data_IF_203802906522
#
_entry.id   IF_203802906522
#
_cell.length_a   1.000
_cell.length_b   1.000
_cell.length_c   1.000
_cell.angle_alpha   90.00
_cell.angle_beta   90.00
_cell.angle_gamma   90.00
#
_symmetry.space_group_name_H-M   'P 1'
#
loop_
_entity.id
_entity.type
_entity.pdbx_description
1 polymer ?
#
# COMPACT_ATOMS: atom_id res chain seq x y z
N UNK A 1 23.96 0.56 21.13
CA UNK A 1 23.63 -0.48 20.02
C UNK A 1 22.41 -0.95 20.38
N UNK A 2 21.44 -1.08 19.86
CA UNK A 2 19.93 -1.88 20.14
C UNK A 2 19.91 -3.49 20.46
N UNK A 3 21.17 -4.30 20.03
CA UNK A 3 21.25 -5.31 19.73
C UNK A 3 22.71 -5.83 19.90
N UNK A 4 22.94 -6.84 20.80
CA UNK A 4 23.90 -7.16 21.42
C UNK A 4 24.48 -8.56 20.76
N UNK A 5 23.86 -9.10 20.14
CA UNK A 5 23.79 -10.67 19.59
C UNK A 5 23.98 -11.82 20.68
N UNK A 6 24.22 -11.39 22.43
CA UNK A 6 24.62 -12.24 23.27
C UNK A 6 23.09 -12.52 23.74
N UNK A 7 22.10 -11.29 23.70
CA UNK A 7 21.02 -11.77 24.25
C UNK A 7 19.98 -12.08 22.88
N UNK A 8 18.80 -12.54 23.31
CA UNK A 8 17.70 -12.96 22.02
C UNK A 8 16.20 -11.97 22.78
N UNK A 9 16.87 -10.89 21.86
CA UNK A 9 15.53 -10.14 22.18
C UNK A 9 14.14 -10.54 21.84
N UNK A 10 12.99 -10.63 22.84
CA UNK A 10 11.43 -10.76 22.52
C UNK A 10 11.05 -9.89 21.72
N UNK A 11 10.23 -10.05 20.48
CA UNK A 11 9.56 -9.38 19.46
C UNK A 11 8.48 -9.46 19.82
N UNK A 12 7.33 -8.27 19.50
CA UNK A 12 6.10 -7.97 19.23
C UNK A 12 5.65 -7.63 18.05
N UNK A 13 5.12 -8.59 17.26
CA UNK A 13 4.82 -8.30 15.70
C UNK A 13 3.20 -7.77 15.80
N UNK A 14 2.75 -6.73 15.20
CA UNK A 14 1.69 -6.33 14.72
C UNK A 14 0.88 -6.14 13.86
N UNK A 15 0.14 -7.31 13.83
CA UNK A 15 -0.43 -8.02 12.42
C UNK A 15 0.06 -8.64 11.58
N UNK A 16 -0.99 -10.03 11.18
CA UNK A 16 -0.63 -11.04 10.35
C UNK A 16 -0.77 -10.93 8.70
N UNK A 17 -1.30 -9.66 8.13
CA UNK A 17 -0.57 -9.34 6.96
C UNK A 17 0.90 -10.34 5.87
N UNK A 18 0.88 -9.73 4.39
CA UNK A 18 2.36 -10.23 4.06
C UNK A 18 3.49 -9.69 5.01
N UNK A 19 3.27 -8.33 5.56
CA UNK A 19 4.42 -7.81 6.37
C UNK A 19 4.87 -8.74 7.78
N UNK A 20 3.75 -9.04 8.36
CA UNK A 20 3.48 -9.70 9.75
C UNK A 20 4.10 -11.59 9.51
N UNK A 21 3.36 -12.36 8.91
CA UNK A 21 3.88 -13.60 8.55
C UNK A 21 5.47 -13.62 8.25
N UNK A 22 5.92 -12.09 7.06
CA UNK A 22 7.21 -12.98 6.40
C UNK A 22 8.20 -11.99 7.83
N UNK A 23 7.74 -11.33 8.36
CA UNK A 23 8.80 -11.59 9.70
C UNK A 23 8.98 -11.91 10.58
N UNK A 24 7.45 -12.71 11.05
CA UNK A 24 7.34 -14.09 11.60
C UNK A 24 8.27 -15.15 11.05
N UNK A 25 8.57 -15.51 10.43
CA UNK A 25 9.08 -16.20 9.19
C UNK A 25 10.66 -16.10 9.17
N UNK A 26 10.99 -15.13 9.40
CA UNK A 26 12.57 -14.22 9.59
C UNK A 26 13.17 -14.89 10.57
N UNK A 27 12.03 -14.24 12.00
CA UNK A 27 12.70 -14.66 13.44
C UNK A 27 12.72 -15.54 13.74
N UNK A 28 11.55 -16.75 12.93
CA UNK A 28 11.81 -18.28 13.40
C UNK A 28 12.91 -19.02 12.70
N UNK A 29 13.33 -18.66 11.32
CA UNK A 29 14.89 -18.63 10.77
C UNK A 29 15.56 -18.33 11.57
N UNK A 30 16.10 -17.50 12.33
CA UNK A 30 17.41 -16.98 13.02
C UNK A 30 16.50 -17.86 14.87
N UNK A 31 15.69 -17.96 14.71
CA UNK A 31 15.48 -18.59 16.26
C UNK A 31 14.95 -17.69 17.45
N UNK A 32 14.56 -16.92 17.54
CA UNK A 32 14.93 -15.22 18.20
C UNK A 32 12.88 -15.45 18.71
N UNK A 33 12.76 -15.14 19.54
CA UNK A 33 11.38 -15.17 20.32
C UNK A 33 10.56 -14.14 19.87
N UNK A 34 9.09 -14.51 19.37
CA UNK A 34 7.88 -13.28 19.37
C UNK A 34 7.02 -14.17 19.95
N UNK A 35 6.30 -12.77 19.75
CA UNK A 35 4.80 -12.87 19.66
C UNK A 35 4.58 -12.41 18.63
N UNK A 36 2.82 -12.97 17.87
CA UNK A 36 2.20 -12.31 16.18
C UNK A 36 1.16 -11.81 16.85
N UNK A 37 0.37 -11.13 16.55
CA UNK A 37 -0.92 -10.77 17.30
C UNK A 37 -1.47 -9.85 15.95
N UNK A 38 -2.51 -10.84 15.60
CA UNK A 38 -3.86 -10.79 14.33
C UNK A 38 -5.33 -10.67 14.92
N UNK A 39 -5.33 -9.05 14.52
CA UNK A 39 -6.76 -8.85 15.50
C UNK A 39 -8.17 -9.22 14.54
N UNK A 40 -8.08 -10.02 13.66
CA UNK A 40 -8.15 -10.89 12.31
C UNK A 40 -8.50 -12.44 12.86
N UNK A 41 -9.54 -12.93 12.35
CA UNK A 41 -9.64 -14.37 12.64
C UNK A 41 -8.58 -15.25 11.60
N UNK A 42 -8.39 -14.75 10.86
CA UNK A 42 -6.93 -15.26 10.06
C UNK A 42 -6.25 -14.69 8.80
N UNK A 43 -5.11 -14.33 8.89
CA UNK A 43 -3.94 -13.90 7.78
C UNK A 43 -4.30 -12.85 6.61
N UNK A 44 -3.82 -12.09 6.27
CA UNK A 44 -3.98 -11.82 4.95
C UNK A 44 -4.29 -10.67 4.75
N UNK A 45 -4.86 -9.95 5.90
CA UNK A 45 -5.24 -8.40 5.71
C UNK A 45 -6.22 -8.19 4.52
N UNK A 46 -5.77 -7.42 3.58
CA UNK A 46 -6.14 -6.54 3.16
C UNK A 46 -6.60 -7.42 1.60
N UNK A 47 -6.28 -9.14 1.56
CA UNK A 47 -6.36 -9.48 0.80
C UNK A 47 -7.51 -10.56 1.01
N UNK A 48 -8.15 -10.42 2.45
CA UNK A 48 -9.52 -11.33 2.86
C UNK A 48 -10.78 -10.80 2.63
N UNK A 49 -11.24 -10.99 1.66
CA UNK A 49 -12.52 -10.42 1.46
C UNK A 49 -13.53 -10.39 2.64
N UNK A 50 -14.36 -9.45 2.92
CA UNK A 50 -15.01 -9.62 3.81
C UNK A 50 -14.14 -9.72 5.29
N UNK A 51 -13.30 -9.26 5.76
CA UNK A 51 -12.59 -9.57 7.03
C UNK A 51 -13.35 -9.03 8.10
N UNK A 52 -13.35 -9.99 9.04
CA UNK A 52 -14.55 -9.95 9.94
C UNK A 52 -13.57 -8.28 11.08
N UNK A 53 -12.44 -7.85 10.80
CA UNK A 53 -11.83 -6.68 11.14
C UNK A 53 -12.45 -5.32 10.98
N UNK A 54 -13.17 -5.69 10.08
CA UNK A 54 -13.58 -4.12 9.65
C UNK A 54 -13.02 -2.51 9.12
N UNK A 55 -11.32 -3.34 9.37
CA UNK A 55 -10.09 -2.45 8.69
C UNK A 55 -9.40 -2.79 7.32
N UNK A 56 -9.77 -4.00 6.72
CA UNK A 56 -8.92 -3.90 5.49
C UNK A 56 -10.18 -3.71 4.28
N UNK A 57 -9.59 -3.42 3.43
CA UNK A 57 -10.24 -2.95 2.27
C UNK A 57 -10.29 -4.09 1.07
N UNK A 58 -11.30 -4.63 0.90
CA UNK A 58 -11.10 -5.36 -0.42
C UNK A 58 -12.71 -5.67 -0.73
N UNK A 59 -12.40 -5.47 -1.88
CA UNK A 59 -14.00 -5.78 -2.84
C UNK A 59 -13.68 -6.89 -3.43
N UNK A 60 -15.17 -7.23 -4.53
CA UNK A 60 -15.41 -8.95 -4.37
C UNK A 60 -14.09 -9.12 -6.03
N UNK A 61 -14.28 -8.06 -6.58
CA UNK A 61 -13.79 -7.80 -8.53
C UNK A 61 -12.27 -7.87 -8.14
N UNK A 62 -11.89 -7.61 -6.52
CA UNK A 62 -10.55 -7.18 -6.39
C UNK A 62 -9.04 -8.06 -7.76
N UNK A 63 -8.43 -7.44 -8.13
CA UNK A 63 -7.20 -8.56 -8.93
C UNK A 63 -6.08 -7.70 -8.40
N UNK A 64 -4.88 -8.45 -8.28
CA UNK A 64 -3.64 -7.54 -8.22
C UNK A 64 -3.43 -6.84 -9.40
N UNK A 65 -2.93 -5.04 -9.28
CA UNK A 65 -2.22 -4.42 -10.67
C UNK A 65 -0.90 -5.19 -10.76
N UNK A 66 -0.20 -6.17 -10.32
CA UNK A 66 0.94 -6.66 -10.53
C UNK A 66 1.06 -7.61 -11.18
N UNK A 67 2.01 -8.18 -12.33
CA UNK A 67 1.70 -9.57 -12.88
C UNK A 67 2.39 -10.65 -11.87
N UNK A 68 2.00 -11.67 -11.69
CA UNK A 68 2.23 -13.20 -10.77
C UNK A 68 4.05 -13.24 -11.45
N UNK A 69 4.68 -12.66 -11.88
CA UNK A 69 6.20 -12.88 -11.98
C UNK A 69 6.52 -12.09 -11.06
N UNK A 70 6.49 -10.83 -10.20
CA UNK A 70 6.95 -10.37 -8.78
C UNK A 70 6.81 -10.56 -7.92
N UNK A 71 5.37 -11.35 -7.68
CA UNK A 71 4.66 -11.22 -6.24
C UNK A 71 4.83 -12.65 -5.59
N UNK A 72 6.01 -13.61 -6.11
CA UNK A 72 6.64 -14.66 -5.49
C UNK A 72 7.52 -14.00 -4.24
N UNK A 73 7.66 -14.99 -3.28
CA UNK A 73 8.05 -14.88 -2.20
C UNK A 73 9.62 -15.32 -2.40
N UNK A 74 10.88 -15.17 -2.07
CA UNK A 74 11.95 -15.67 -2.64
C UNK A 74 12.42 -17.33 -2.69
N UNK A 75 11.34 -17.97 -1.19
CA UNK A 75 11.28 -19.28 -0.96
C UNK A 75 10.78 -19.88 -1.31
N UNK A 76 9.28 -19.60 -1.73
CA UNK A 76 7.97 -19.83 -1.90
C UNK A 76 7.52 -19.13 -3.54
N UNK A 77 7.11 -19.96 -4.45
CA UNK A 77 7.01 -19.65 -5.90
C UNK A 77 5.70 -19.59 -6.17
N UNK A 78 4.72 -19.13 -6.71
CA UNK A 78 3.74 -18.54 -7.08
C UNK A 78 3.41 -19.85 -8.09
N UNK A 79 2.18 -20.13 -8.22
CA UNK A 79 1.30 -21.45 -8.89
C UNK A 79 2.07 -21.42 -10.27
N UNK A 80 2.44 -21.85 -11.28
CA UNK A 80 2.56 -22.06 -12.66
C UNK A 80 1.37 -21.45 -13.26
N UNK A 81 0.38 -22.12 -13.34
CA UNK A 81 -0.96 -22.08 -13.50
C UNK A 81 -1.61 -20.69 -13.54
N UNK A 82 -1.43 -19.99 -12.51
CA UNK A 82 -2.20 -18.96 -12.24
C UNK A 82 -1.97 -17.97 -13.48
N UNK A 83 -3.34 -16.83 -13.49
CA UNK A 83 -3.74 -16.24 -14.61
C UNK A 83 -2.30 -15.13 -13.97
N UNK A 84 -2.12 -14.48 -15.31
CA UNK A 84 -1.10 -13.15 -14.72
C UNK A 84 -1.29 -12.06 -13.71
N UNK A 85 -3.02 -11.79 -13.58
CA UNK A 85 -3.26 -10.87 -12.74
C UNK A 85 -3.99 -11.68 -11.92
N UNK A 86 -3.55 -12.95 -10.42
CA UNK A 86 -4.83 -13.15 -9.99
C UNK A 86 -5.73 -12.55 -9.53
N UNK A 87 -6.36 -13.19 -8.83
CA UNK A 87 -7.84 -12.19 -7.67
C UNK A 87 -7.16 -12.62 -6.39
N UNK A 88 -7.67 -11.72 -5.63
CA UNK A 88 -7.71 -11.42 -4.73
C UNK A 88 -7.86 -12.61 -3.25
N UNK A 89 -9.06 -13.64 -3.62
CA UNK A 89 -8.68 -14.95 -3.64
C UNK A 89 -7.94 -16.38 -3.53
N UNK A 90 -7.34 -15.79 -4.66
CA UNK A 90 -5.89 -16.72 -5.19
C UNK A 90 -4.44 -16.41 -4.25
N UNK A 91 -4.80 -14.66 -4.09
CA UNK A 91 -3.85 -14.15 -3.42
C UNK A 91 -3.35 -14.86 -2.24
N UNK A 92 -4.90 -14.63 -1.60
CA UNK A 92 -5.12 -15.29 0.09
C UNK A 92 -4.98 -16.58 0.37
N UNK A 93 -5.24 -17.41 -0.66
CA UNK A 93 -4.59 -18.82 -0.51
C UNK A 93 -3.11 -19.70 -0.64
N UNK A 94 -2.71 -18.23 -1.65
CA UNK A 94 -1.44 -18.44 -1.38
C UNK A 94 -0.63 -17.80 -0.32
N UNK A 95 -1.06 -17.12 0.76
CA UNK A 95 -0.40 -16.64 1.75
C UNK A 95 -0.93 -17.68 2.99
N UNK A 96 -2.18 -18.34 2.62
CA UNK A 96 -2.15 -19.01 3.91
C UNK A 96 -1.57 -20.95 3.58
N UNK A 97 -1.07 -21.20 2.47
CA UNK A 97 -0.29 -22.34 2.03
C UNK A 97 1.30 -21.63 1.96
N UNK A 98 1.25 -20.61 2.10
CA UNK A 98 2.88 -19.79 2.56
C UNK A 98 3.04 -19.97 4.13
N UNK A 99 2.14 -19.50 5.00
CA UNK A 99 1.67 -19.57 6.62
C UNK A 99 1.90 -21.24 6.79
N UNK A 100 1.04 -22.24 6.79
CA UNK A 100 1.12 -23.53 6.51
C UNK A 100 2.18 -24.12 6.19
N UNK A 101 3.17 -24.08 5.06
CA UNK A 101 4.06 -24.51 4.79
C UNK A 101 5.31 -24.26 5.68
N UNK A 102 5.77 -22.81 5.98
CA UNK A 102 6.60 -22.71 7.36
C UNK A 102 5.92 -23.12 8.27
N UNK A 103 5.15 -23.40 9.12
CA UNK A 103 4.54 -23.91 10.30
C UNK A 103 4.39 -22.33 10.94
N UNK A 104 3.86 -21.35 10.92
CA UNK A 104 3.41 -20.48 10.95
C UNK A 104 2.58 -20.04 11.89
N UNK A 105 0.97 -20.99 11.16
CA UNK A 105 -0.18 -20.32 11.93
C UNK A 105 -0.11 -20.28 13.24
N UNK A 106 0.10 -21.72 13.58
CA UNK A 106 0.38 -21.68 15.57
C UNK A 106 1.47 -20.68 15.83
N UNK A 107 1.65 -20.02 15.56
CA UNK A 107 2.66 -19.21 16.07
C UNK A 107 1.81 -17.79 16.28
N UNK A 108 0.91 -17.77 15.51
CA UNK A 108 0.20 -16.37 15.22
C UNK A 108 -1.07 -16.33 16.42
N UNK A 109 -1.38 -15.12 17.03
CA UNK A 109 -2.41 -14.98 17.59
C UNK A 109 -3.55 -14.38 17.34
N UNK A 110 -4.64 -15.09 17.03
CA UNK A 110 -5.71 -14.46 16.15
C UNK A 110 -6.62 -13.52 16.85
N UNK A 111 -7.47 -13.00 16.75
CA UNK A 111 -8.66 -11.99 17.47
C UNK A 111 -8.28 -11.21 18.30
N UNK A 112 -7.03 -10.80 18.12
CA UNK A 112 -6.39 -10.33 19.18
C UNK A 112 -5.64 -9.12 18.47
N UNK A 113 -6.26 -7.53 19.06
CA UNK A 113 -5.64 -6.66 18.61
C UNK A 113 -4.39 -6.36 19.49
N UNK A 114 -3.74 -5.58 18.92
CA UNK A 114 -2.73 -4.63 19.86
C UNK A 114 -3.32 -3.00 19.65
N UNK A 115 -3.42 -2.73 21.33
CA UNK A 115 -4.40 -1.37 21.48
C UNK A 115 -3.32 -0.54 22.15
N UNK A 116 -2.40 -0.92 22.49
CA UNK A 116 -1.28 0.25 23.01
C UNK A 116 -0.10 0.03 23.10
N UNK A 117 1.16 0.67 22.44
CA UNK A 117 2.51 0.50 22.54
C UNK A 117 2.85 1.34 23.42
N UNK A 118 3.60 1.41 24.37
CA UNK A 118 4.50 2.32 25.74
C UNK A 118 5.47 2.07 25.83
N UNK A 119 6.61 3.18 25.86
CA UNK A 119 7.93 3.22 26.07
C UNK A 119 8.03 2.77 27.79
N UNK A 120 8.84 1.69 27.95
CA UNK A 120 9.49 1.45 28.96
C UNK A 120 11.32 1.77 28.98
N UNK A 121 11.92 1.80 30.15
CA UNK A 121 13.47 2.23 30.54
C UNK A 121 13.76 0.67 29.71
N UNK A 122 14.92 1.72 28.57
CA UNK A 122 16.47 0.66 28.08
C UNK A 122 15.46 0.56 26.76
N UNK A 123 14.80 1.10 26.50
CA UNK A 123 14.35 1.11 24.74
C UNK A 123 13.35 -0.17 24.97
N UNK A 124 12.68 -0.54 25.46
CA UNK A 124 11.48 -1.92 25.57
C UNK A 124 10.13 -1.14 25.64
N UNK A 125 9.20 -1.97 25.61
CA UNK A 125 7.96 -1.44 25.11
C UNK A 125 6.84 -2.33 25.78
N UNK A 126 6.36 -1.36 26.32
CA UNK A 126 4.94 -2.23 26.94
C UNK A 126 3.76 -2.54 25.76
N UNK A 127 3.24 -3.60 25.45
CA UNK A 127 2.35 -4.04 24.88
C UNK A 127 0.71 -4.33 25.30
N UNK A 128 -0.28 -3.49 25.32
CA UNK A 128 -1.65 -3.60 26.05
C UNK A 128 -2.32 -5.00 24.33
N UNK A 129 -3.22 -5.99 24.83
CA UNK A 129 -3.86 -6.36 23.75
C UNK A 129 -5.12 -5.87 24.32
N UNK A 130 -6.08 -6.21 23.29
CA UNK A 130 -7.57 -6.06 23.04
C UNK A 130 -8.33 -7.00 24.38
N UNK A 131 -7.61 -7.92 24.72
CA UNK A 131 -8.28 -8.61 26.23
C UNK A 131 -8.12 -8.05 27.41
N UNK A 132 -7.42 -6.59 27.27
CA UNK A 132 -6.53 -6.51 28.10
C UNK A 132 -5.32 -6.64 28.75
N UNK A 133 -5.07 -7.85 28.78
CA UNK A 133 -3.03 -8.27 29.02
C UNK A 133 -2.29 -7.40 28.19
N UNK A 134 -1.28 -7.32 29.18
CA UNK A 134 -0.33 -6.91 29.18
C UNK A 134 1.05 -7.20 28.79
N UNK A 135 2.24 -7.12 28.26
CA UNK A 135 3.24 -7.87 27.76
C UNK A 135 4.35 -6.52 27.44
N UNK A 136 5.46 -7.13 28.00
CA UNK A 136 6.98 -6.49 27.97
C UNK A 136 7.65 -6.93 26.81
N UNK A 137 8.25 -6.04 25.84
CA UNK A 137 9.11 -6.87 24.65
C UNK A 137 10.44 -5.89 24.52
N UNK A 138 11.33 -5.92 23.87
CA UNK A 138 12.00 -5.92 23.28
C UNK A 138 12.63 -5.03 22.38
N UNK A 139 11.56 -5.06 21.60
CA UNK A 139 11.59 -4.79 19.93
C UNK A 139 10.17 -4.92 20.06
N UNK A 140 9.54 -3.93 18.94
CA UNK A 140 8.11 -3.97 17.82
C UNK A 140 8.12 -4.04 16.51
N UNK A 141 7.49 -4.52 16.15
CA UNK A 141 7.28 -4.50 14.80
C UNK A 141 5.59 -4.23 14.05
N UNK A 142 5.57 -3.01 13.51
CA UNK A 142 4.39 -2.03 12.93
C UNK A 142 4.04 -3.09 11.68
N UNK A 143 3.32 -3.62 11.63
CA UNK A 143 2.85 -4.65 10.72
C UNK A 143 1.13 -4.57 9.95
N UNK A 144 0.83 -3.52 10.58
CA UNK A 144 -0.72 -3.11 10.58
C UNK A 144 -1.14 -2.30 8.90
N UNK A 145 0.00 -2.50 8.30
CA UNK A 145 -0.55 -1.80 6.77
C UNK A 145 -0.88 -0.29 7.05
N UNK A 146 -1.02 0.10 6.01
CA UNK A 146 -1.41 1.82 5.59
C UNK A 146 -2.64 2.13 4.69
N UNK A 147 -3.12 1.14 4.50
CA UNK A 147 -4.54 1.29 3.53
C UNK A 147 -5.73 0.76 4.29
N UNK A 148 -5.83 1.17 5.71
CA UNK A 148 -7.19 1.16 6.53
C UNK A 148 -7.74 2.06 7.08
N UNK A 149 -7.29 2.98 7.37
CA UNK A 149 -7.55 4.50 7.46
C UNK A 149 -8.04 5.54 6.33
N UNK A 150 -9.80 5.73 6.08
CA UNK A 150 -10.31 6.32 5.05
C UNK A 150 -10.41 7.35 5.04
N UNK A 151 -9.98 8.08 4.15
CA UNK A 151 -9.47 9.52 3.57
C UNK A 151 -10.55 10.62 3.16
N UNK A 152 -11.84 10.49 4.30
CA UNK A 152 -13.25 11.24 3.70
C UNK A 152 -12.89 13.00 3.29
N UNK A 153 -13.35 13.40 2.21
CA UNK A 153 -13.34 14.74 2.16
C UNK A 153 -14.07 16.13 2.81
N UNK A 154 -13.74 16.62 2.99
CA UNK A 154 -14.87 17.82 3.53
C UNK A 154 -15.35 18.34 2.12
N UNK A 155 -16.73 18.90 1.99
CA UNK A 155 -16.96 19.78 0.90
C UNK A 155 -18.05 20.54 1.25
N UNK A 156 -18.60 22.22 1.08
CA UNK A 156 -19.71 22.52 1.35
C UNK A 156 -20.85 22.29 0.41
N UNK A 157 -21.98 22.43 1.57
CA UNK A 157 -23.56 21.91 1.36
C UNK A 157 -23.48 20.26 1.82
N UNK A 158 -24.91 20.07 1.49
CA UNK A 158 -25.15 18.34 1.82
C UNK A 158 -25.63 17.85 1.16
N UNK A 159 -25.33 16.59 1.01
CA UNK A 159 -25.90 15.46 0.33
C UNK A 159 -26.66 14.29 0.73
N UNK A 160 -28.06 14.30 0.40
CA UNK A 160 -29.39 13.72 0.58
C UNK A 160 -29.44 11.65 0.24
N UNK A 161 -28.23 11.64 -1.03
CA UNK A 161 -27.98 10.44 -1.26
C UNK A 161 -27.17 9.28 -0.76
N UNK A 162 -26.95 8.05 -1.22
CA UNK A 162 -25.94 6.99 -0.10
C UNK A 162 -24.21 7.87 -0.55
N UNK A 163 -23.77 7.88 0.53
CA UNK A 163 -22.12 7.58 0.69
C UNK A 163 -21.66 6.74 1.31
N UNK A 164 -20.08 6.59 0.71
CA UNK A 164 -19.77 5.08 0.99
C UNK A 164 -17.66 5.42 0.80
N UNK A 165 -16.77 5.53 1.51
CA UNK A 165 -15.29 5.40 0.98
C UNK A 165 -15.15 3.79 0.29
N UNK A 166 -14.19 4.34 -0.83
CA UNK A 166 -13.81 2.87 -1.31
C UNK A 166 -13.06 1.89 -0.61
N UNK A 167 -12.78 1.85 0.51
CA UNK A 167 -12.61 0.98 1.72
C UNK A 167 -13.99 -0.02 2.63
N UNK A 168 -14.74 0.79 2.05
CA UNK A 168 -16.58 -0.03 2.55
C UNK A 168 -17.33 -0.48 1.61
N UNK A 169 -16.43 -0.34 0.25
CA UNK A 169 -17.11 -0.82 -1.16
C UNK A 169 -16.97 -2.17 -1.23
N UNK A 170 -17.95 -2.91 -1.24
CA UNK A 170 -17.83 -4.24 -1.37
C UNK A 170 -17.91 -5.06 -2.51
N UNK A 171 -19.33 -4.24 -3.55
CA UNK A 171 -19.25 -5.01 -4.44
C UNK A 171 -21.05 -4.05 -5.12
N UNK A 172 -20.89 -4.22 -5.82
CA UNK A 172 -22.02 -3.43 -6.74
C UNK A 172 -23.38 -3.54 -6.13
N UNK A 173 -23.90 -4.43 -5.01
CA UNK A 173 -25.04 -4.90 -4.37
C UNK A 173 -25.01 -4.30 -3.02
N UNK A 174 -24.17 -4.70 -2.36
CA UNK A 174 -23.88 -4.46 -0.86
C UNK A 174 -22.65 -3.44 -0.36
N UNK A 175 -22.75 -2.41 0.34
CA UNK A 175 -23.91 -2.45 1.35
C UNK A 175 -24.69 -1.51 0.62
N UNK A 176 -25.11 -1.32 -0.40
CA UNK A 176 -26.03 -0.34 -1.67
C UNK A 176 -26.67 -1.06 -2.78
N UNK A 177 -27.61 -0.53 -3.20
CA UNK A 177 -27.54 -1.45 -4.69
C UNK A 177 -27.69 -0.38 -5.34
N UNK A 178 -26.44 -0.50 -6.42
CA UNK A 178 -26.39 0.20 -7.33
C UNK A 178 -27.22 0.49 -8.74
N UNK A 179 -27.95 -1.03 -8.65
CA UNK A 179 -28.56 -0.87 -10.25
C UNK A 179 -29.91 -0.13 -10.25
N UNK A 180 -29.62 0.87 -11.25
CA UNK A 180 -30.76 1.88 -11.76
C UNK A 180 -30.40 2.75 -11.65
N UNK A 181 -28.89 3.22 -10.82
CA UNK A 181 -28.57 4.57 -9.85
C UNK A 181 -27.83 4.76 -10.85
N UNK A 182 -28.31 6.13 -10.26
CA UNK A 182 -27.12 7.55 -11.20
C UNK A 182 -25.72 7.41 -10.01
N UNK A 183 -24.54 6.79 -10.27
CA UNK A 183 -23.12 6.53 -9.17
C UNK A 183 -22.42 7.69 -9.94
N UNK A 184 -21.48 8.41 -8.51
CA UNK A 184 -20.04 9.06 -8.83
C UNK A 184 -19.33 8.55 -7.90
N UNK A 185 -18.39 8.32 -8.55
CA UNK A 185 -17.01 8.01 -8.44
C UNK A 185 -16.28 9.35 -7.68
N UNK A 186 -15.37 9.52 -6.83
CA UNK A 186 -14.54 10.77 -6.70
C UNK A 186 -12.94 10.23 -6.64
N UNK A 187 -12.01 10.02 -7.31
CA UNK A 187 -10.60 9.97 -7.35
C UNK A 187 -10.33 9.70 -8.33
N UNK A 188 -8.83 9.28 -8.79
CA UNK A 188 -7.98 8.81 -9.55
C UNK A 188 -7.03 8.58 -9.60
N UNK A 189 -7.45 7.15 -8.62
CA UNK A 189 -6.05 5.70 -8.08
C UNK A 189 -6.66 4.69 -8.59
N UNK A 190 -6.06 3.92 -8.21
CA UNK A 190 -6.95 2.07 -8.91
C UNK A 190 -8.24 1.76 -8.04
N UNK A 191 -8.32 2.39 -7.08
CA UNK A 191 -9.92 1.88 -6.83
C UNK A 191 -10.89 2.68 -7.32
N UNK A 192 -10.73 4.00 -7.86
CA UNK A 192 -11.52 4.78 -8.62
C UNK A 192 -11.51 4.32 -9.81
N UNK A 193 -10.10 3.28 -10.84
CA UNK A 193 -10.48 3.06 -11.96
C UNK A 193 -11.57 2.30 -12.25
N UNK A 194 -10.95 0.92 -10.76
CA UNK A 194 -11.45 -0.47 -10.82
C UNK A 194 -13.11 -0.57 -10.56
N UNK A 195 -13.28 0.43 -9.21
CA UNK A 195 -15.30 0.57 -9.01
C UNK A 195 -15.48 1.27 -10.27
N UNK A 196 -15.08 2.25 -10.92
CA UNK A 196 -15.69 2.83 -12.13
C UNK A 196 -15.91 1.94 -13.44
N UNK A 197 -14.76 0.78 -13.72
CA UNK A 197 -14.66 -0.11 -14.41
C UNK A 197 -16.19 -1.09 -13.90
N UNK A 198 -16.10 -1.44 -12.82
CA UNK A 198 -17.22 -2.30 -12.50
C UNK A 198 -18.44 -1.66 -12.58
N UNK A 199 -19.18 -0.51 -11.72
CA UNK A 199 -20.49 0.21 -12.08
C UNK A 199 -20.84 0.70 -13.68
N UNK A 200 -19.55 1.10 -14.10
CA UNK A 200 -19.97 1.61 -15.71
C UNK A 200 -20.78 0.75 -16.32
N UNK A 201 -20.50 -0.64 -16.03
CA UNK A 201 -21.43 -1.36 -16.85
C UNK A 201 -23.12 -1.14 -16.72
N UNK A 202 -23.49 -0.77 -17.76
CA UNK A 202 -25.12 -0.86 -17.90
C UNK A 202 -26.11 -1.12 -17.30
N UNK A 203 -25.96 -2.72 -16.33
CA UNK A 203 -26.96 -3.58 -15.88
C UNK A 203 -26.94 -3.30 -14.71
N UNK A 204 -25.78 -2.45 -13.86
CA UNK A 204 -25.17 -2.21 -12.74
C UNK A 204 -25.18 -0.86 -12.42
N UNK A 205 -25.80 0.01 -13.10
CA UNK A 205 -25.55 1.78 -12.56
C UNK A 205 -26.48 2.16 -14.15
N UNK A 206 -27.37 2.86 -13.68
CA UNK A 206 -28.18 3.97 -14.58
C UNK A 206 -27.19 4.90 -15.56
N UNK A 207 -26.11 5.17 -14.99
CA UNK A 207 -25.62 6.49 -15.25
C UNK A 207 -24.51 6.32 -14.37
N UNK A 208 -22.86 6.45 -14.98
CA UNK A 208 -21.97 6.42 -14.01
C UNK A 208 -21.22 7.55 -14.34
N UNK A 209 -20.80 8.63 -13.43
CA UNK A 209 -20.07 9.94 -13.16
C UNK A 209 -18.53 9.48 -12.61
N UNK A 210 -17.14 10.56 -13.20
CA UNK A 210 -15.97 10.26 -12.40
C UNK A 210 -15.88 11.42 -12.03
N UNK A 211 -15.63 11.85 -10.88
CA UNK A 211 -15.07 13.06 -10.74
C UNK A 211 -13.44 13.46 -10.43
N UNK A 212 -12.45 14.35 -11.10
CA UNK A 212 -11.32 14.59 -11.16
C UNK A 212 -10.75 15.78 -10.79
N UNK A 213 -10.10 16.37 -9.66
CA UNK A 213 -9.90 17.23 -9.47
C UNK A 213 -8.37 17.84 -9.98
N UNK A 214 -7.67 16.83 -10.66
CA UNK A 214 -6.66 16.40 -11.18
C UNK A 214 -6.85 15.49 -12.75
N UNK A 215 -6.64 15.36 -13.95
CA UNK A 215 -6.25 14.60 -14.50
C UNK A 215 -4.45 13.50 -13.99
N UNK A 216 -5.00 12.30 -14.37
CA UNK A 216 -3.83 11.42 -14.44
C UNK A 216 -3.50 10.46 -15.77
N UNK A 217 -2.93 9.79 -16.08
CA UNK A 217 -2.36 9.01 -16.88
C UNK A 217 -2.79 7.43 -15.91
N UNK A 218 -3.54 7.10 -17.20
CA UNK A 218 -4.14 5.66 -16.91
C UNK A 218 -3.30 4.81 -17.99
N UNK A 219 -2.77 4.03 -17.64
CA UNK A 219 -1.73 3.12 -17.58
C UNK A 219 -2.45 1.35 -18.18
N UNK A 220 -1.98 0.88 -19.13
CA UNK A 220 -2.68 -0.56 -19.60
C UNK A 220 -2.13 -1.82 -18.83
N UNK A 221 -2.58 -2.80 -18.52
CA UNK A 221 -2.11 -4.03 -17.53
C UNK A 221 -0.96 -4.81 -18.52
N UNK A 222 -1.73 -4.65 -20.15
CA UNK A 222 -1.09 -4.81 -21.18
C UNK A 222 -0.47 -4.47 -22.19
N UNK A 223 1.02 -5.19 -22.83
CA UNK A 223 1.50 -4.05 -23.95
C UNK A 223 2.08 -5.03 -24.54
N UNK A 224 2.25 -4.89 -26.01
CA UNK A 224 2.59 -5.51 -26.75
C UNK A 224 2.19 -7.23 -26.60
N UNK A 225 1.11 -7.54 -25.87
CA UNK A 225 0.46 -8.93 -25.45
C UNK A 225 0.90 -9.71 -24.20
N UNK A 226 2.11 -8.90 -23.84
CA UNK A 226 2.69 -9.05 -22.35
C UNK A 226 2.19 -8.54 -21.23
N UNK A 227 2.20 -8.70 -20.34
CA UNK A 227 2.35 -7.92 -18.61
C UNK A 227 3.27 -6.86 -18.48
N UNK A 228 2.89 -5.38 -18.53
CA UNK A 228 3.50 -4.53 -19.13
C UNK A 228 4.64 -4.52 -18.06
N UNK A 229 4.46 -4.84 -16.99
CA UNK A 229 5.61 -4.89 -15.41
C UNK A 229 7.09 -6.26 -16.05
N UNK A 230 6.78 -6.89 -17.05
CA UNK A 230 7.70 -7.82 -17.55
C UNK A 230 8.80 -7.00 -18.16
N UNK A 231 8.25 -5.62 -18.96
CA UNK A 231 8.90 -4.45 -19.59
C UNK A 231 10.25 -3.92 -18.72
N UNK A 232 11.10 -4.47 -18.83
CA UNK A 232 12.43 -4.05 -17.88
C UNK A 232 13.29 -2.98 -19.33
N UNK A 233 13.16 -1.85 -19.09
CA UNK A 233 14.21 -0.97 -19.89
C UNK A 233 16.01 -1.73 -19.65
N UNK A 234 16.94 -2.00 -20.74
CA UNK A 234 18.01 -2.56 -20.83
C UNK A 234 18.81 -1.86 -19.40
N UNK A 235 19.58 -2.22 -18.52
CA UNK A 235 20.57 -1.61 -17.67
C UNK A 235 21.27 -1.08 -18.37
N UNK A 236 21.84 -0.93 -19.23
CA UNK A 236 22.83 0.13 -19.87
C UNK A 236 22.06 1.51 -20.10
N UNK A 237 20.87 1.62 -20.51
CA UNK A 237 20.40 2.93 -20.59
C UNK A 237 20.11 3.98 -19.33
N UNK A 238 20.99 5.05 -19.93
CA UNK A 238 20.81 6.36 -18.91
C UNK A 238 19.45 6.34 -18.49
N UNK A 239 18.83 7.00 -16.87
CA UNK A 239 17.35 6.60 -16.69
C UNK A 239 16.85 8.00 -17.20
N UNK A 240 17.54 8.80 -17.28
CA UNK A 240 16.39 9.70 -17.68
C UNK A 240 16.18 10.00 -19.51
N UNK A 241 17.14 8.87 -20.65
CA UNK A 241 16.51 8.74 -21.91
C UNK A 241 15.85 7.62 -21.67
N UNK A 242 16.09 6.52 -21.05
CA UNK A 242 15.20 5.48 -21.03
C UNK A 242 13.83 6.13 -20.82
N UNK A 243 12.95 6.62 -19.44
CA UNK A 243 11.88 7.66 -18.84
C UNK A 243 11.65 8.48 -20.35
N UNK A 244 12.65 9.08 -21.09
CA UNK A 244 12.06 9.94 -21.98
C UNK A 244 11.47 8.92 -23.28
N UNK A 245 12.26 8.10 -23.89
CA UNK A 245 11.48 6.80 -24.63
C UNK A 245 9.97 6.27 -23.86
N UNK A 246 9.96 5.94 -22.69
CA UNK A 246 8.68 5.24 -22.56
C UNK A 246 7.96 6.32 -22.26
N UNK A 247 8.04 7.56 -22.21
CA UNK A 247 6.97 8.42 -22.47
C UNK A 247 6.36 8.36 -23.41
N UNK A 248 7.34 8.89 -24.38
CA UNK A 248 7.08 8.87 -26.16
C UNK A 248 6.20 7.68 -26.44
N UNK A 249 6.55 6.40 -25.97
CA UNK A 249 5.80 5.19 -26.17
C UNK A 249 4.49 5.18 -26.08
N UNK A 250 4.55 5.82 -24.67
CA UNK A 250 3.31 5.39 -23.48
C UNK A 250 1.88 6.46 -24.39
N UNK A 251 2.65 7.47 -24.41
CA UNK A 251 1.35 8.65 -25.22
C UNK A 251 1.38 8.53 -26.65
N UNK A 252 2.21 7.97 -27.26
CA UNK A 252 1.69 7.53 -29.31
C UNK A 252 1.05 6.20 -29.50
N UNK A 253 0.80 5.12 -27.81
CA UNK A 253 0.09 3.92 -27.44
C UNK A 253 -1.08 4.24 -26.97
N UNK A 254 -1.24 4.88 -26.19
CA UNK A 254 -2.31 5.18 -25.29
C UNK A 254 -3.27 6.41 -25.99
N UNK A 255 -2.87 7.79 -26.38
CA UNK A 255 -3.47 8.90 -26.53
C UNK A 255 -2.79 9.40 -25.17
N UNK A 256 -3.73 10.87 -25.55
CA UNK A 256 -3.67 11.95 -24.27
C UNK A 256 -4.89 11.55 -23.87
N UNK A 257 -5.06 11.50 -22.80
CA UNK A 257 -6.15 11.72 -21.58
C UNK A 257 -7.27 12.36 -21.69
N UNK A 258 -6.95 13.62 -22.78
CA UNK A 258 -8.17 14.13 -23.00
C UNK A 258 -8.81 13.93 -24.46
N UNK A 259 -8.39 13.07 -25.09
CA UNK A 259 -8.62 12.55 -26.24
C UNK A 259 -9.79 11.82 -26.07
N UNK A 260 -9.87 11.61 -24.75
CA UNK A 260 -10.76 10.38 -23.72
C UNK A 260 -11.97 11.14 -23.07
N UNK A 261 -11.90 12.52 -22.75
CA UNK A 261 -12.98 13.71 -22.18
C UNK A 261 -12.47 13.60 -20.72
N UNK A 262 -11.41 13.28 -20.39
CA UNK A 262 -10.65 13.07 -18.97
C UNK A 262 -10.05 14.88 -18.99
N UNK A 263 -9.50 14.81 -17.60
CA UNK A 263 -9.05 16.30 -17.49
C UNK A 263 -7.36 16.35 -17.73
N UNK A 264 -7.08 16.91 -18.64
CA UNK A 264 -5.41 16.87 -18.62
C UNK A 264 -4.60 16.76 -17.44
N UNK A 265 -3.62 15.86 -17.82
CA UNK A 265 -2.69 15.57 -16.87
C UNK A 265 -1.85 16.99 -16.61
N UNK A 266 -1.59 17.73 -15.09
CA UNK A 266 0.08 18.72 -15.20
C UNK A 266 1.13 18.07 -14.97
N UNK A 267 1.32 16.32 -15.78
CA UNK A 267 2.73 15.84 -15.21
C UNK A 267 2.80 14.95 -16.49
N UNK A 268 3.83 14.38 -16.77
CA UNK A 268 4.72 13.30 -18.03
C UNK A 268 3.72 12.43 -16.95
N UNK A 269 3.84 11.01 -18.18
CA UNK A 269 3.76 9.89 -17.71
C UNK A 269 5.10 9.58 -16.26
N UNK A 270 5.04 8.62 -16.19
CA UNK A 270 5.96 8.12 -14.84
C UNK A 270 6.15 9.09 -14.06
N UNK A 271 5.99 10.00 -13.88
CA UNK A 271 5.70 11.05 -12.72
C UNK A 271 4.87 11.34 -12.01
N UNK A 272 3.87 10.11 -11.79
CA UNK A 272 3.02 9.83 -10.72
C UNK A 272 2.78 8.52 -10.66
N UNK A 273 2.06 8.14 -9.18
CA UNK A 273 2.00 6.65 -9.00
C UNK A 273 0.81 6.02 -10.52
N UNK A 274 1.37 5.58 -11.15
CA UNK A 274 0.15 4.97 -12.73
C UNK A 274 -1.19 4.72 -12.35
N UNK A 275 -2.36 5.17 -12.15
CA UNK A 275 -3.71 4.56 -12.52
C UNK A 275 -3.88 3.34 -13.14
N UNK A 276 -3.50 2.22 -12.74
CA UNK A 276 -3.76 1.15 -13.89
C UNK A 276 -5.09 1.20 -14.06
N UNK A 277 -5.39 0.25 -15.47
CA UNK A 277 -6.40 -0.40 -16.30
C UNK A 277 -6.67 -1.05 -17.32
N UNK A 278 -7.04 -2.14 -18.02
CA UNK A 278 -7.76 -2.19 -19.24
C UNK A 278 -8.31 -1.62 -19.43
N UNK A 279 -9.91 -1.68 -18.67
CA UNK A 279 -10.91 -1.29 -18.44
C UNK A 279 -11.57 0.00 -18.85
N UNK A 280 -11.00 0.95 -17.70
CA UNK A 280 -11.19 2.34 -17.61
C UNK A 280 -11.45 3.15 -19.15
N UNK A 281 -10.35 3.45 -20.10
CA UNK A 281 -10.48 3.96 -20.71
C UNK A 281 -11.50 3.77 -22.35
N UNK A 282 -11.62 2.42 -22.14
CA UNK A 282 -12.81 1.94 -23.37
C UNK A 282 -14.13 2.48 -22.98
N UNK A 283 -14.67 1.96 -21.55
CA UNK A 283 -15.49 2.63 -20.79
C UNK A 283 -16.05 3.87 -21.01
N UNK A 284 -14.93 4.81 -20.69
CA UNK A 284 -15.21 6.28 -21.20
C UNK A 284 -15.02 6.77 -22.57
N UNK A 285 -14.47 6.04 -23.62
CA UNK A 285 -14.65 6.04 -25.05
C UNK A 285 -15.97 5.38 -25.36
N UNK A 286 -16.73 4.70 -24.65
CA UNK A 286 -17.99 4.16 -24.78
C UNK A 286 -19.29 5.20 -24.38
N UNK A 287 -18.89 5.85 -23.66
CA UNK A 287 -19.76 6.55 -23.16
C UNK A 287 -20.73 6.28 -21.44
N UNK A 288 -19.93 5.37 -21.34
CA UNK A 288 -20.49 4.39 -20.04
C UNK A 288 -19.61 5.33 -18.72
N UNK A 289 -18.49 6.01 -18.67
CA UNK A 289 -18.38 6.43 -17.49
C UNK A 289 -18.04 7.82 -18.20
N UNK A 290 -18.62 8.85 -17.46
CA UNK A 290 -19.18 10.76 -17.87
C UNK A 290 -18.00 10.79 -17.06
N UNK A 291 -16.72 11.64 -17.66
CA UNK A 291 -15.83 12.83 -16.79
C UNK A 291 -16.46 13.81 -15.94
N UNK A 292 -16.31 14.47 -14.82
CA UNK A 292 -16.60 15.58 -14.26
C UNK A 292 -15.55 15.79 -13.91
N UNK A 293 -15.10 17.44 -13.95
CA UNK A 293 -14.23 17.98 -12.82
C UNK A 293 -14.15 17.88 -11.51
N UNK A 294 -13.49 18.79 -11.15
CA UNK A 294 -13.59 18.69 -8.87
C UNK A 294 -14.87 19.70 -8.80
N UNK A 295 -15.48 18.22 -7.86
CA UNK A 295 -16.33 19.01 -7.09
C UNK A 295 -16.26 20.77 -6.15
N UNK A 296 -17.50 21.01 -6.43
CA UNK A 296 -17.77 22.39 -6.04
C UNK A 296 -18.33 22.81 -4.54
N UNK A 297 -19.48 21.78 -4.53
CA UNK A 297 -20.27 21.88 -3.57
C UNK A 297 -21.40 20.77 -3.95
N UNK A 298 -21.82 20.00 -3.08
CA UNK A 298 -22.90 19.06 -2.14
C UNK A 298 -24.12 19.83 -2.72
N UNK A 299 -24.96 19.54 -2.93
CA UNK A 299 -26.22 20.34 -3.93
C UNK A 299 -27.77 19.36 -3.64
N UNK A 300 -28.29 18.48 -2.37
CA UNK A 300 -28.91 17.83 -2.06
C UNK A 300 -29.42 16.88 -2.79
N UNK A 301 -29.57 16.36 -4.09
CA UNK A 301 -30.21 15.20 -4.69
C UNK A 301 -29.08 14.97 -5.77
N UNK A 302 -28.19 16.15 -5.69
CA UNK A 302 -27.07 16.24 -6.79
C UNK A 302 -25.80 16.97 -6.34
N UNK A 303 -25.06 17.08 -7.31
CA UNK A 303 -23.64 17.74 -7.09
C UNK A 303 -22.95 18.98 -7.77
N UNK A 304 -22.83 20.04 -7.31
CA UNK A 304 -22.07 21.07 -8.47
C UNK A 304 -20.72 20.95 -8.70
N UNK A 305 -20.06 20.78 -9.89
CA UNK A 305 -19.02 20.72 -10.19
C UNK A 305 -18.67 22.26 -10.29
N UNK A 306 -17.24 21.93 -10.68
CA UNK A 306 -15.99 23.65 -10.68
C UNK A 306 -16.67 24.47 -12.16
N UNK A 307 -16.77 23.51 -12.98
CA UNK A 307 -17.40 24.13 -14.19
C UNK A 307 -18.78 24.68 -14.16
N UNK A 308 -19.28 24.93 -13.20
CA UNK A 308 -20.71 25.50 -13.10
C UNK A 308 -22.04 24.16 -13.55
N UNK A 309 -21.30 23.12 -13.71
CA UNK A 309 -22.29 22.05 -14.49
C UNK A 309 -22.96 21.67 -12.70
N UNK A 310 -24.19 20.61 -12.87
CA UNK A 310 -24.67 19.97 -11.27
C UNK A 310 -25.51 18.55 -12.30
N UNK A 311 -25.20 18.20 -11.50
CA UNK A 311 -25.52 16.48 -11.83
C UNK A 311 -26.57 15.66 -10.90
N UNK A 312 -27.64 15.40 -11.16
CA UNK A 312 -28.57 14.17 -10.12
C UNK A 312 -27.35 13.02 -10.01
N UNK A 313 -26.97 13.13 -8.64
CA UNK A 313 -26.16 11.81 -8.00
C UNK A 313 -26.83 11.18 -7.27
N UNK A 314 -27.09 9.19 -7.15
CA UNK A 314 -28.14 9.18 -5.73
C UNK A 314 -26.92 8.48 -5.32
N UNK A 315 -25.97 8.33 -5.15
CA UNK A 315 -24.83 7.84 -4.58
C UNK A 315 -23.49 8.28 -5.15
N UNK A 316 -22.26 8.62 -3.89
CA UNK A 316 -21.17 8.89 -4.29
C UNK A 316 -20.30 7.84 -3.25
N UNK A 317 -19.19 7.37 -4.41
CA UNK A 317 -18.18 6.55 -3.89
C UNK A 317 -16.75 7.64 -3.49
N UNK A 318 -16.30 7.80 -2.15
CA UNK A 318 -15.32 8.20 -2.67
C UNK A 318 -13.72 7.36 -2.97
N UNK A 319 -13.01 7.64 -3.64
CA UNK A 319 -12.02 6.78 -3.84
C UNK A 319 -10.40 7.67 -3.58
N UNK A 320 -10.52 8.67 -2.35
CA UNK A 320 -10.05 9.65 -2.32
C UNK A 320 -8.61 9.11 -1.70
N UNK A 321 -8.52 7.79 -0.89
CA UNK A 321 -7.30 7.06 -1.30
C UNK A 321 -7.41 6.80 0.92
N UNK A 322 -5.86 6.95 1.55
CA UNK A 322 -5.98 6.51 3.00
C UNK A 322 -5.16 7.60 4.09
N UNK A 323 -5.10 7.21 4.89
CA UNK A 323 -4.71 8.21 5.74
C UNK A 323 -3.43 7.42 6.64
N UNK A 324 -2.57 7.79 6.59
CA UNK A 324 -1.07 6.92 7.33
C UNK A 324 -1.31 6.97 8.84
N UNK A 325 -1.85 5.88 9.93
CA UNK A 325 -2.25 6.07 11.51
C UNK A 325 -1.80 4.70 12.02
N UNK A 326 -1.34 4.83 13.32
CA UNK A 326 -0.93 3.70 14.35
C UNK A 326 -1.62 4.50 16.17
N UNK A 327 -2.68 4.38 15.61
CA UNK A 327 -3.89 4.31 17.10
C UNK A 327 -3.30 4.00 18.42
N UNK A 328 -2.62 2.75 18.07
CA UNK A 328 -1.44 2.09 19.55
C UNK A 328 -0.44 2.87 19.40
N UNK A 329 0.16 4.15 18.99
CA UNK A 329 1.25 4.50 19.08
C UNK A 329 0.35 6.14 20.07
N UNK A 330 1.41 6.31 20.53
CA UNK A 330 0.50 7.65 21.15
C UNK A 330 2.07 8.98 21.42
N UNK A 331 3.00 8.74 21.34
CA UNK A 331 3.98 8.87 21.39
C UNK A 331 4.15 10.27 19.56
N UNK A 332 3.96 11.47 19.97
CA UNK A 332 4.45 12.41 18.93
C UNK A 332 5.35 12.47 17.77
N UNK A 333 6.25 11.54 17.79
CA UNK A 333 7.19 10.93 16.99
C UNK A 333 7.71 10.44 16.61
N UNK A 334 6.41 9.31 16.96
CA UNK A 334 6.19 7.95 16.01
C UNK A 334 4.64 8.30 15.23
N UNK A 335 4.57 9.39 15.52
CA UNK A 335 3.35 9.80 14.33
C UNK A 335 2.85 10.51 13.03
N UNK A 336 2.44 9.83 12.09
CA UNK A 336 3.16 10.66 10.82
C UNK A 336 2.43 11.80 10.63
N UNK A 337 2.95 12.67 10.12
CA UNK A 337 1.82 14.43 9.83
C UNK A 337 1.83 14.69 7.99
N UNK A 338 0.81 14.20 8.01
CA UNK A 338 0.09 14.06 6.41
C UNK A 338 0.61 13.14 5.78
N UNK A 339 0.39 12.14 6.46
CA UNK A 339 1.46 10.40 5.75
C UNK A 339 2.97 10.96 5.34
N UNK A 340 3.52 12.03 6.38
CA UNK A 340 4.68 11.59 5.74
C UNK A 340 5.25 11.36 7.54
N UNK A 341 5.95 10.60 7.26
CA UNK A 341 6.68 9.90 7.86
C UNK A 341 8.11 9.66 7.75
N UNK A 342 8.99 10.49 8.06
CA UNK A 342 10.69 10.53 7.24
C UNK A 342 11.15 8.93 8.46
N UNK A 343 11.72 7.72 7.61
CA UNK A 343 12.20 6.66 7.91
C UNK A 343 13.35 6.40 7.83
N UNK A 344 14.33 5.57 8.29
CA UNK A 344 15.74 4.99 7.57
C UNK A 344 15.49 4.12 7.04
N UNK A 345 15.72 4.08 5.93
CA UNK A 345 15.23 2.18 4.92
C UNK A 345 13.56 2.30 4.90
N UNK A 346 12.85 3.11 5.34
CA UNK A 346 11.53 3.41 5.49
C UNK A 346 11.04 1.88 6.50
N UNK A 347 11.65 2.07 7.86
CA UNK A 347 11.64 1.08 8.35
C UNK A 347 11.71 1.62 10.03
N UNK A 348 12.88 2.87 9.81
CA UNK A 348 13.46 2.72 11.10
C UNK A 348 13.47 4.39 11.92
N UNK A 349 12.63 4.94 12.67
CA UNK A 349 13.07 6.26 13.43
C UNK A 349 14.15 6.45 14.22
N UNK A 350 15.29 7.23 13.83
CA UNK A 350 16.27 7.66 13.96
C UNK A 350 16.05 7.87 15.51
N UNK A 351 16.73 7.49 16.47
CA UNK A 351 16.64 7.31 17.99
C UNK A 351 15.86 6.13 18.81
N UNK A 352 15.11 5.30 17.83
CA UNK A 352 13.97 4.31 18.07
C UNK A 352 14.43 2.96 17.49
N UNK A 353 15.65 2.56 17.27
CA UNK A 353 16.15 1.43 16.97
C UNK A 353 15.65 0.11 17.69
N UNK A 354 14.88 0.37 18.22
CA UNK A 354 14.00 -0.94 18.78
C UNK A 354 12.49 -1.08 18.14
N UNK A 355 11.90 -0.56 17.56
CA UNK A 355 10.76 -0.39 16.37
C UNK A 355 11.14 -0.43 15.35
N UNK A 356 10.32 -1.22 14.53
CA UNK A 356 10.14 -1.32 13.33
C UNK A 356 8.82 -0.91 12.24
N UNK A 357 8.73 -0.51 11.23
CA UNK A 357 7.74 -0.46 10.46
C UNK A 357 7.79 -1.03 8.73
N UNK A 358 7.16 -2.10 8.94
CA UNK A 358 7.49 -2.91 8.34
C UNK A 358 6.08 -3.11 6.84
N UNK A 359 6.95 -2.57 5.46
CA UNK A 359 5.80 -2.62 4.34
C UNK A 359 4.72 -1.37 4.40
N UNK A 360 5.43 -0.10 4.84
CA UNK A 360 5.42 1.23 5.03
C UNK A 360 6.39 1.58 3.74
N UNK A 361 5.68 1.33 2.79
CA UNK A 361 6.16 2.17 1.50
C UNK A 361 5.19 2.03 0.50
N UNK A 362 5.04 2.66 -0.90
CA UNK A 362 4.34 2.26 -2.15
C UNK A 362 5.19 1.69 -3.23
N UNK A 363 5.92 0.42 -3.03
CA UNK A 363 6.69 0.09 -3.63
C UNK A 363 6.28 0.23 -5.57
N UNK A 364 7.15 0.01 -6.38
CA UNK A 364 6.91 -0.53 -7.73
C UNK A 364 7.64 -1.41 -8.09
N UNK A 365 7.29 -2.41 -8.47
CA UNK A 365 5.81 -2.64 -8.76
C UNK A 365 5.27 -3.35 -7.60
N UNK A 366 5.68 -3.96 -6.69
CA UNK A 366 4.48 -4.65 -5.72
C UNK A 366 4.75 -4.81 -4.17
N UNK A 367 4.15 -4.28 -3.32
CA UNK A 367 4.19 -4.89 -1.67
C UNK A 367 4.64 -6.29 -1.11
N UNK A 368 3.88 -7.11 -1.70
CA UNK A 368 3.47 -8.35 -1.71
C UNK A 368 5.16 -8.89 -0.78
N UNK A 369 5.75 -9.25 -1.54
CA UNK A 369 7.18 -9.10 -0.98
C UNK A 369 8.26 -8.26 -0.66
N UNK A 370 7.60 -6.93 -0.66
CA UNK A 370 8.37 -5.95 0.03
C UNK A 370 9.09 -5.71 1.34
N UNK A 371 7.92 -6.08 1.96
CA UNK A 371 8.29 -6.26 3.61
C UNK A 371 9.22 -7.78 4.15
N UNK A 372 9.14 -8.75 3.30
CA UNK A 372 10.60 -9.76 2.70
C UNK A 372 11.60 -9.13 3.17
N UNK A 373 11.93 -8.28 2.01
CA UNK A 373 13.43 -7.96 2.24
C UNK A 373 13.38 -7.19 2.96
N UNK A 374 12.58 -6.23 3.86
CA UNK A 374 13.00 -5.17 5.11
C UNK A 374 13.31 -6.07 5.82
N UNK A 375 12.17 -7.39 6.33
CA UNK A 375 12.83 -8.29 7.00
C UNK A 375 14.18 -8.82 7.40
N UNK A 376 14.91 -9.14 6.12
CA UNK A 376 16.37 -9.10 5.69
C UNK A 376 17.01 -8.38 6.71
N UNK A 377 17.19 -6.87 6.60
CA UNK A 377 18.06 -6.44 7.82
C UNK A 377 17.43 -6.27 9.27
N UNK A 378 15.73 -6.08 9.57
CA UNK A 378 15.14 -6.06 10.82
C UNK A 378 16.02 -7.21 11.28
N UNK A 379 15.40 -8.16 10.70
CA UNK A 379 16.59 -9.84 11.59
C UNK A 379 17.92 -10.33 11.80
N UNK A 380 18.44 -9.87 10.91
CA UNK A 380 19.89 -9.12 11.23
C UNK A 380 20.24 -7.87 12.47
N UNK A 381 19.37 -7.19 12.23
CA UNK A 381 19.65 -6.21 13.24
C UNK A 381 19.30 -6.72 14.71
N UNK A 382 18.03 -7.47 14.66
CA UNK A 382 17.62 -8.22 16.05
C UNK A 382 18.46 -9.19 16.55
N UNK A 383 19.14 -10.43 15.42
CA UNK A 383 19.94 -11.10 15.41
C UNK A 383 21.59 -10.34 16.38
N UNK A 384 21.72 -9.29 16.41
CA UNK A 384 23.10 -8.73 16.27
C UNK A 384 24.09 -8.95 15.30
N UNK A 385 23.80 -9.70 14.47
CA UNK A 385 24.75 -9.29 13.21
C UNK A 385 24.28 -8.10 12.03
N UNK A 386 23.92 -6.84 12.46
CA UNK A 386 23.66 -5.26 11.99
C UNK A 386 23.87 -4.61 13.42
N UNK A 387 24.49 -3.81 12.87
CA UNK A 387 24.30 -2.23 13.38
C UNK A 387 24.27 -1.26 12.95
N UNK A 388 23.14 -0.38 13.36
CA UNK A 388 22.80 1.09 12.34
C UNK A 388 24.12 2.03 12.88
N UNK A 389 24.05 2.82 11.61
CA UNK A 389 24.75 4.04 11.60
C UNK A 389 24.49 4.96 12.64
N UNK A 390 24.83 6.27 13.36
CA UNK A 390 24.96 7.27 14.24
C UNK A 390 23.85 8.13 13.40
N UNK A 391 22.88 8.60 14.50
CA UNK A 391 21.56 9.10 14.20
C UNK A 391 21.23 10.66 13.10
N UNK A 392 22.72 11.04 12.79
CA UNK A 392 22.85 11.80 12.21
C UNK A 392 22.88 11.63 10.48
N UNK A 393 23.75 10.46 10.50
CA UNK A 393 24.06 9.66 9.33
C UNK A 393 22.52 8.74 8.95
N UNK A 394 21.78 8.67 9.92
CA UNK A 394 20.23 7.91 9.54
C UNK A 394 19.24 9.33 8.97
N UNK A 395 19.71 9.93 9.37
CA UNK A 395 19.01 11.69 9.07
C UNK A 395 18.98 12.06 7.79
N UNK A 396 20.69 12.19 7.26
CA UNK A 396 21.05 12.40 5.94
C UNK A 396 20.84 11.35 5.00
N UNK A 397 20.56 10.06 5.06
CA UNK A 397 20.30 8.79 4.53
C UNK A 397 18.75 9.14 3.86
N UNK A 398 17.93 9.48 5.32
CA UNK A 398 16.42 9.71 4.84
C UNK A 398 16.35 10.74 4.00
N UNK A 399 16.90 12.10 3.99
CA UNK A 399 16.99 13.06 2.83
C UNK A 399 17.23 12.70 1.48
N UNK A 400 18.39 11.78 1.60
CA UNK A 400 19.15 11.33 0.19
C UNK A 400 18.15 10.06 -0.35
N UNK A 401 17.57 9.00 0.26
CA UNK A 401 16.70 8.29 -0.19
C UNK A 401 15.01 9.07 -0.41
N UNK A 402 14.79 9.56 -0.11
CA UNK A 402 13.35 10.33 -0.48
C UNK A 402 13.54 11.13 -1.59
N UNK A 403 14.96 11.95 -1.63
CA UNK A 403 15.02 12.65 -2.83
C UNK A 403 15.38 11.39 -4.11
N UNK A 404 16.00 10.86 -4.04
CA UNK A 404 16.11 9.82 -5.34
C UNK A 404 14.66 8.85 -5.69
N UNK A 405 14.07 8.66 -4.82
CA UNK A 405 12.55 7.80 -4.66
C UNK A 405 11.81 8.81 -5.47
N UNK A 406 11.41 10.09 -4.67
CA UNK A 406 10.46 10.96 -4.40
C UNK A 406 10.76 11.83 -5.85
N UNK A 407 11.82 12.16 -5.56
CA UNK A 407 12.91 13.51 -6.63
C UNK A 407 11.79 13.70 -7.75
N UNK A 408 10.62 12.62 -8.41
CA UNK A 408 10.67 13.02 -9.69
C UNK A 408 8.82 13.01 -9.62
N UNK A 409 8.57 12.41 -8.57
CA UNK A 409 7.16 12.66 -8.49
C UNK A 409 6.73 14.08 -7.79
N UNK A 410 5.06 14.26 -8.46
CA UNK A 410 4.85 15.70 -8.00
C UNK A 410 4.06 15.77 -6.44
N UNK A 411 4.03 17.11 -6.14
CA UNK A 411 3.69 17.18 -4.59
C UNK A 411 2.48 16.62 -4.30
N UNK A 412 1.76 15.63 -3.53
CA UNK A 412 1.20 14.97 -3.13
C UNK A 412 0.70 14.07 -2.09
N UNK A 413 -0.11 14.08 -1.03
CA UNK A 413 -0.78 13.63 0.02
C UNK A 413 -0.04 11.73 -0.23
N UNK A 414 -0.18 11.49 -1.98
CA UNK A 414 -1.03 10.47 -2.00
C UNK A 414 0.88 9.49 -2.42
N UNK A 415 1.65 10.74 -2.94
CA UNK A 415 3.07 10.77 -3.27
C UNK A 415 3.97 10.68 -2.43
N UNK A 416 4.13 10.65 -1.07
CA UNK A 416 4.41 10.80 0.09
C UNK A 416 5.84 9.32 0.09
N UNK A 417 5.33 8.13 -0.40
CA UNK A 417 5.64 6.66 0.18
C UNK A 417 6.02 6.26 -1.33
N UNK A 418 6.31 6.66 -2.28
CA UNK A 418 6.94 6.04 -3.08
C UNK A 418 7.64 5.07 -3.34
N UNK A 419 8.55 4.37 -3.49
CA UNK A 419 9.67 3.30 -3.80
C UNK A 419 10.18 2.56 -5.36
N UNK A 420 11.07 2.66 -5.82
CA UNK A 420 11.45 1.84 -6.87
C UNK A 420 11.89 0.42 -6.25
N UNK A 421 11.63 -0.48 -6.22
CA UNK A 421 11.44 -1.91 -5.53
C UNK A 421 12.67 -2.28 -6.22
N UNK A 422 13.90 -2.41 -6.81
CA UNK A 422 14.45 -2.61 -7.36
C UNK A 422 15.74 -2.33 -6.73
N UNK A 423 15.74 -0.68 -7.14
CA UNK A 423 16.31 0.13 -6.31
C UNK A 423 16.52 -0.30 -4.84
N UNK A 424 15.88 -0.15 -4.47
CA UNK A 424 15.70 -0.25 -2.65
C UNK A 424 16.11 -1.48 -2.64
N UNK A 425 15.61 -2.64 -2.82
CA UNK A 425 16.17 -3.90 -2.79
C UNK A 425 18.01 -4.12 -3.03
N UNK A 426 18.33 -3.11 -4.21
CA UNK A 426 20.08 -3.12 -4.19
C UNK A 426 20.58 -2.46 -3.44
N UNK A 427 20.13 -1.21 -2.79
CA UNK A 427 20.83 -0.53 -1.41
C UNK A 427 20.23 -1.00 -0.32
N UNK A 428 18.90 -1.97 0.23
CA UNK A 428 19.25 -2.19 1.37
C UNK A 428 20.22 -3.64 1.61
N UNK A 429 20.28 -4.60 -0.07
CA UNK A 429 21.69 -5.63 0.45
C UNK A 429 22.72 -4.80 1.20
N UNK A 430 23.15 -3.49 -0.13
CA UNK A 430 24.34 -3.04 0.42
C UNK A 430 24.34 -2.28 1.72
N UNK A 431 23.33 -1.86 2.40
CA UNK A 431 23.03 -1.51 3.77
C UNK A 431 23.67 -2.95 4.80
N UNK A 432 22.86 -3.79 4.41
CA UNK A 432 23.21 -5.12 5.33
C UNK A 432 24.54 -5.27 4.99
N UNK A 433 25.06 -5.30 4.26
CA UNK A 433 26.68 -5.27 4.48
C UNK A 433 27.61 -4.25 5.07
N UNK A 434 26.85 -2.79 5.11
CA UNK A 434 27.70 -1.97 5.19
C UNK A 434 27.13 -2.20 7.06
N UNK A 435 26.17 -2.69 7.66
CA UNK A 435 26.02 -2.67 8.84
C UNK A 435 26.50 -3.83 9.81
N UNK A 436 26.77 -5.18 8.98
CA UNK A 436 27.49 -6.47 9.19
C UNK A 436 28.96 -5.35 9.53
N UNK A 437 29.50 -4.89 9.00
CA UNK A 437 30.93 -4.54 8.83
C UNK A 437 30.85 -3.54 10.10
N UNK A 438 29.71 -2.57 11.04
CA UNK A 438 29.74 -2.14 11.91
C UNK A 438 29.29 -2.69 13.00
N UNK A 439 28.83 -3.79 13.30
CA UNK A 439 28.04 -4.82 14.15
C UNK A 439 29.65 -5.49 15.31
N UNK A 440 29.86 -5.96 15.87
CA UNK A 440 30.93 -5.83 16.80
C UNK A 440 31.03 -7.43 16.84
N UNK A 441 32.07 -7.88 15.87
CA UNK A 441 32.49 -9.27 16.25
C UNK A 441 32.12 -10.18 17.34
N UNK A 442 31.31 -10.96 17.71
CA UNK A 442 30.76 -11.85 18.77
C UNK A 442 32.45 -12.67 18.68
N UNK A 443 33.05 -12.21 20.16
CA UNK A 443 33.69 -13.23 20.29
C UNK A 443 33.51 -14.40 21.31
#
# INVERSE_FOLDING_TARGET
>A
MAFDGASKPKTCIIGAGCSGFTMAKRLKDYGLPYDCFEMSDDIGGNWYYKNPNGASSCYQSLHIDTSKWRLAFEDYPVPEDWPDFPHHAQLLQYFRDYVDHFGLRETITFNTAVTNVEDLPGGRWKVTLSTGETRDYDAVVVANGHHWDPRMPEYPGEFDGYQVHSHNYTDPFEPYDFRGKRAMVVGAGNSAMDISSELSQRPLAEKLFISMRRGVWVMPKYMDGQPADKAVLPAWLPSGLGRALARKKIKKTIGMMEDYGLPKPDHEPLDGHPSVSGEFLTRVGCGDIIPKPGIERLDGDGVVFTDGTREKVDAIVWATGYNVTFPFLKQDDLTPKENVFPLYKRMVKPGRETIFFLGLAQPLPTLVNFAEQQSKLVGAALNGDYAFPPEEEMERIIVEDEKQHLGHFYDSPRHRMQVDFNAYCKDLMKEIDRGAKRAPVVA
#
